data_IF_281245035382
#
_entry.id   IF_281245035382
#
_cell.length_a   1.000
_cell.length_b   1.000
_cell.length_c   1.000
_cell.angle_alpha   90.00
_cell.angle_beta   90.00
_cell.angle_gamma   90.00
#
_symmetry.space_group_name_H-M   'P 1'
#
loop_
_entity.id
_entity.type
_entity.pdbx_description
1 polymer ?
#
# COMPACT_ATOMS: atom_id res chain seq x y z
N UNK A 1 -9.65 13.19 5.63
CA UNK A 1 -9.52 12.90 4.60
C UNK A 1 -10.31 14.55 3.36
N UNK A 2 -10.76 15.13 4.48
CA UNK A 2 -10.82 16.95 3.77
C UNK A 2 -9.03 17.23 3.49
N UNK A 3 -8.05 17.44 4.22
CA UNK A 3 -6.99 17.49 3.75
C UNK A 3 -6.43 17.17 2.00
N UNK A 4 -6.70 15.93 1.79
CA UNK A 4 -6.15 15.34 0.91
C UNK A 4 -7.19 15.68 -0.57
N UNK A 5 -8.01 16.14 -0.61
CA UNK A 5 -8.84 16.88 -1.31
C UNK A 5 -8.71 18.28 -1.43
N UNK A 6 -8.17 18.91 -0.38
CA UNK A 6 -7.67 20.07 -0.84
C UNK A 6 -6.34 20.18 -1.38
N UNK A 7 -5.73 19.46 -1.00
CA UNK A 7 -4.46 19.11 -2.12
C UNK A 7 -4.61 18.54 -3.18
N UNK A 8 -5.54 17.69 -3.57
CA UNK A 8 -5.96 17.09 -5.06
C UNK A 8 -5.84 18.70 -5.84
N UNK A 9 -7.27 19.48 -5.66
CA UNK A 9 -7.06 20.31 -5.63
C UNK A 9 -6.11 21.72 -6.24
N UNK A 10 -5.51 21.73 -4.72
CA UNK A 10 -4.39 23.02 -5.33
C UNK A 10 -3.15 22.21 -6.19
N UNK A 11 -2.89 20.99 -6.43
CA UNK A 11 -2.03 19.98 -7.40
C UNK A 11 -2.40 20.16 -8.61
N UNK A 12 -4.10 20.46 -8.76
CA UNK A 12 -4.18 19.79 -9.92
C UNK A 12 -4.20 18.42 -10.16
N UNK A 13 -3.80 17.10 -9.62
CA UNK A 13 -3.03 16.13 -9.85
C UNK A 13 -4.21 15.46 -8.80
N UNK A 14 -4.08 13.99 -9.30
CA UNK A 14 -4.65 12.39 -8.46
C UNK A 14 -3.83 12.70 -7.51
N UNK A 15 -4.63 13.01 -5.75
CA UNK A 15 -4.34 12.78 -4.76
C UNK A 15 -4.48 11.90 -3.43
N UNK A 16 -3.64 11.30 -2.77
CA UNK A 16 -5.23 10.34 -1.41
C UNK A 16 -4.54 10.27 -0.53
N UNK A 17 -4.77 9.21 0.22
CA UNK A 17 -3.83 8.95 1.30
C UNK A 17 -3.82 7.37 1.46
N UNK A 18 -2.84 6.78 1.55
CA UNK A 18 -2.78 5.30 2.44
C UNK A 18 -2.48 5.36 3.59
N UNK A 19 -3.15 4.02 3.88
CA UNK A 19 -3.02 3.51 5.14
C UNK A 19 -1.82 2.33 4.91
N UNK A 20 -0.73 2.36 5.47
CA UNK A 20 0.10 1.13 5.63
C UNK A 20 0.87 0.86 7.28
N UNK A 21 1.21 0.05 7.59
CA UNK A 21 2.31 -0.37 8.44
C UNK A 21 3.12 -0.14 8.24
N UNK A 22 4.02 0.36 9.42
CA UNK A 22 5.43 0.52 9.33
C UNK A 22 6.13 -0.72 9.02
N UNK A 23 7.76 -0.73 9.13
CA UNK A 23 8.50 -2.26 8.96
C UNK A 23 8.67 -2.47 10.38
N UNK A 24 8.41 -3.70 10.61
CA UNK A 24 8.77 -4.28 11.56
C UNK A 24 9.81 -5.46 11.68
N UNK A 25 10.77 -6.05 11.61
CA UNK A 25 11.63 -7.17 11.66
C UNK A 25 10.36 -8.29 12.69
N UNK A 26 9.97 -8.33 13.53
CA UNK A 26 8.53 -9.13 14.48
C UNK A 26 7.73 -9.36 13.62
N UNK A 27 7.16 -8.21 12.54
CA UNK A 27 6.34 -8.32 11.51
C UNK A 27 5.10 -7.40 11.48
N UNK A 28 4.16 -7.46 10.97
CA UNK A 28 3.39 -6.31 10.62
C UNK A 28 1.83 -6.80 11.57
N UNK A 29 1.51 -7.73 12.36
CA UNK A 29 0.58 -7.39 14.01
C UNK A 29 1.05 -6.19 14.33
N UNK A 30 2.41 -6.18 15.05
CA UNK A 30 2.90 -4.96 15.96
C UNK A 30 3.06 -3.92 15.17
N UNK A 31 3.53 -3.79 14.08
CA UNK A 31 3.72 -2.46 13.40
C UNK A 31 2.41 -1.61 13.55
N UNK A 32 3.18 -0.56 14.13
CA UNK A 32 1.81 0.80 13.99
C UNK A 32 1.32 0.99 12.90
N UNK A 33 0.24 1.72 12.29
CA UNK A 33 -0.34 1.91 11.04
C UNK A 33 -0.61 3.72 10.72
N UNK A 34 -0.09 3.61 9.89
CA UNK A 34 0.10 5.33 9.37
C UNK A 34 -1.31 5.60 8.36
N UNK A 35 -1.12 6.97 8.23
CA UNK A 35 -1.97 7.92 7.49
C UNK A 35 -1.01 8.22 6.82
N UNK A 36 -0.69 8.27 5.14
CA UNK A 36 0.15 8.95 4.32
C UNK A 36 -0.47 9.74 2.97
N UNK A 37 -0.13 10.79 3.42
CA UNK A 37 -0.62 11.51 1.86
C UNK A 37 0.48 11.58 0.70
N UNK A 38 -0.23 10.87 -0.12
CA UNK A 38 0.31 11.04 -1.32
C UNK A 38 -0.14 11.11 -2.57
N UNK A 39 0.62 11.67 -3.46
CA UNK A 39 0.45 12.73 -5.14
C UNK A 39 0.72 11.67 -6.21
N UNK A 40 0.38 11.77 -7.10
CA UNK A 40 0.34 11.21 -8.55
C UNK A 40 1.42 11.84 -9.06
N UNK A 41 2.45 11.46 -9.36
CA UNK A 41 3.63 11.92 -10.54
C UNK A 41 3.66 11.18 -11.86
N UNK A 42 3.35 12.27 -12.41
CA UNK A 42 3.19 12.13 -13.84
C UNK A 42 4.23 12.11 -15.16
N UNK A 43 5.43 12.27 -14.01
CA UNK A 43 6.91 11.68 -14.89
C UNK A 43 7.24 10.77 -14.85
N UNK A 44 7.03 9.83 -13.31
CA UNK A 44 6.75 8.34 -13.42
C UNK A 44 5.68 7.05 -14.56
N UNK A 45 4.65 8.27 -14.40
CA UNK A 45 3.59 7.32 -15.35
C UNK A 45 2.04 7.69 -14.44
N UNK A 46 1.28 7.12 -15.05
CA UNK A 46 -0.33 7.91 -14.67
C UNK A 46 -0.66 7.19 -13.63
N UNK A 47 -0.01 6.00 -12.91
CA UNK A 47 -0.48 5.10 -11.60
C UNK A 47 0.76 5.24 -10.93
N UNK A 48 1.81 6.06 -10.81
CA UNK A 48 3.14 6.46 -9.95
C UNK A 48 2.85 7.25 -8.78
N UNK A 49 2.66 7.09 -7.80
CA UNK A 49 2.53 7.78 -6.66
C UNK A 49 3.55 7.96 -5.54
N UNK A 50 4.09 9.31 -5.10
CA UNK A 50 4.82 9.39 -4.08
C UNK A 50 4.01 9.99 -2.54
N UNK A 51 4.96 9.95 -1.62
CA UNK A 51 4.76 10.74 -0.39
C UNK A 51 4.44 11.94 -0.73
N UNK A 52 3.40 13.30 -0.16
CA UNK A 52 3.48 14.95 -0.60
C UNK A 52 4.69 15.09 0.21
N UNK A 53 5.27 15.84 -0.26
CA UNK A 53 6.50 16.73 0.11
C UNK A 53 6.55 18.09 1.08
N UNK A 54 7.21 17.44 2.47
CA UNK A 54 6.64 18.53 3.66
C UNK A 54 5.50 17.55 4.35
N UNK A 55 4.86 16.83 4.49
CA UNK A 55 4.24 16.25 5.03
C UNK A 55 4.42 14.89 5.93
N UNK A 56 4.66 15.02 7.14
CA UNK A 56 4.86 13.44 7.82
C UNK A 56 3.96 12.62 7.61
N UNK A 57 4.20 11.06 7.76
CA UNK A 57 3.03 10.19 8.37
C UNK A 57 2.58 10.60 9.23
N UNK A 58 0.89 9.88 9.49
CA UNK A 58 0.42 10.03 10.82
C UNK A 58 -0.08 9.07 11.33
N UNK A 59 0.75 8.68 12.48
CA UNK A 59 0.43 7.51 13.09
C UNK A 59 -1.29 7.30 14.00
N UNK A 60 -1.79 6.42 13.24
CA UNK A 60 -3.04 6.09 13.94
C UNK A 60 -2.94 5.82 15.69
N UNK A 61 -3.86 6.11 16.10
CA UNK A 61 -4.12 4.98 17.86
C UNK A 61 -3.72 3.91 18.13
N UNK A 62 -2.52 3.56 18.94
CA UNK A 62 -2.36 2.43 18.78
C UNK A 62 -3.83 1.11 19.35
N UNK A 63 -5.04 2.04 19.46
CA UNK A 63 -6.05 0.70 20.10
C UNK A 63 -6.98 0.75 18.00
N UNK A 64 -6.45 1.29 17.69
CA UNK A 64 -7.61 1.78 16.33
C UNK A 64 -6.24 1.16 14.76
N UNK A 65 -7.21 0.47 14.33
CA UNK A 65 -6.60 -0.18 13.16
C UNK A 65 -7.82 -0.09 11.52
N UNK A 66 -7.14 0.06 10.59
CA UNK A 66 -7.97 0.41 9.23
C UNK A 66 -7.75 -0.98 8.59
N UNK A 67 -8.27 -1.37 7.66
CA UNK A 67 -8.58 -2.75 6.91
C UNK A 67 -9.56 -2.57 5.59
N UNK A 68 -8.92 -2.99 4.31
CA UNK A 68 -9.99 -2.78 3.11
C UNK A 68 -10.60 -4.14 3.22
N UNK A 69 -10.20 -5.22 3.60
CA UNK A 69 -10.13 -6.99 3.67
C UNK A 69 -10.37 -7.48 2.18
N UNK A 70 -9.46 -7.06 1.58
CA UNK A 70 -9.34 -7.34 0.31
C UNK A 70 -7.90 -7.67 -0.27
N UNK A 71 -7.81 -9.09 -0.64
CA UNK A 71 -6.08 -9.36 -1.18
C UNK A 71 -6.76 -9.22 -2.82
N UNK A 72 -5.37 -9.27 -3.43
CA UNK A 72 -5.52 -9.29 -4.83
C UNK A 72 -4.45 -9.91 -5.31
N UNK A 73 -5.05 -11.08 -5.87
CA UNK A 73 -4.43 -12.58 -6.20
C UNK A 73 -3.63 -12.55 -7.41
N UNK A 74 -2.55 -13.28 -7.91
CA UNK A 74 -2.56 -13.91 -9.23
C UNK A 74 -1.62 -12.59 -9.75
N UNK A 75 -1.06 -13.17 -11.19
CA UNK A 75 -0.05 -11.97 -11.86
C UNK A 75 -0.42 -11.00 -12.63
N UNK A 76 -1.59 -10.52 -11.82
CA UNK A 76 -2.37 -9.18 -12.21
C UNK A 76 -1.66 -8.09 -11.42
N UNK A 77 -1.36 -8.28 -10.77
CA UNK A 77 -0.43 -7.22 -9.94
C UNK A 77 0.95 -6.88 -10.36
N UNK A 78 1.40 -7.45 -11.68
CA UNK A 78 2.45 -7.06 -11.99
C UNK A 78 2.82 -5.80 -12.33
N UNK A 79 3.85 -5.86 -12.47
CA UNK A 79 4.81 -4.55 -12.70
C UNK A 79 4.42 -3.54 -14.22
N UNK A 80 4.48 -4.10 -14.79
CA UNK A 80 3.62 -3.97 -16.04
C UNK A 80 2.28 -3.66 -16.66
N UNK A 81 1.30 -4.12 -16.00
CA UNK A 81 -0.50 -3.63 -16.02
C UNK A 81 -0.95 -2.87 -15.07
N UNK A 82 -2.08 -2.47 -16.10
CA UNK A 82 -3.13 -1.16 -15.56
C UNK A 82 -3.40 -1.61 -14.06
N UNK A 83 -3.11 -0.85 -13.02
CA UNK A 83 -3.54 -1.42 -11.53
C UNK A 83 -5.08 -1.20 -11.06
N UNK A 84 -5.63 -0.30 -11.82
CA UNK A 84 -6.76 0.15 -11.96
C UNK A 84 -8.40 -1.41 -12.05
N UNK A 85 -7.35 -2.58 -12.89
CA UNK A 85 -8.31 -3.10 -12.85
C UNK A 85 -8.07 -4.98 -12.91
N UNK A 86 -7.66 -5.59 -11.43
CA UNK A 86 -6.91 -6.65 -11.12
C UNK A 86 -8.17 -7.82 -11.93
N UNK A 87 -7.68 -8.77 -12.55
CA UNK A 87 -8.73 -9.87 -12.53
C UNK A 87 -8.87 -10.65 -11.17
N UNK A 88 -8.24 -10.89 -10.06
CA UNK A 88 -8.82 -11.64 -9.27
C UNK A 88 -8.45 -10.79 -8.24
N UNK A 89 -9.69 -10.36 -6.79
CA UNK A 89 -10.00 -9.76 -6.10
C UNK A 89 -10.46 -10.39 -4.99
N UNK A 90 -10.23 -10.72 -3.81
CA UNK A 90 -11.17 -11.39 -2.53
C UNK A 90 -11.48 -10.43 -1.84
N UNK A 91 -12.59 -10.50 -1.03
CA UNK A 91 -12.82 -9.89 0.58
C UNK A 91 -12.85 -10.81 1.31
N UNK A 92 -12.06 -10.95 2.46
CA UNK A 92 -12.09 -11.86 3.52
C UNK A 92 -14.00 -11.59 4.29
N UNK A 93 -14.79 -10.59 4.15
CA UNK A 93 -16.24 -11.11 4.41
C UNK A 93 -16.93 -11.55 3.29
N UNK A 94 -16.48 -11.94 2.48
CA UNK A 94 -17.30 -12.44 1.35
C UNK A 94 -17.75 -13.93 1.60
N UNK A 95 -19.15 -14.45 1.45
CA UNK A 95 -19.59 -15.29 1.76
C UNK A 95 -19.21 -16.42 0.79
N UNK A 96 -19.03 -16.34 -0.21
CA UNK A 96 -18.65 -17.50 -1.30
C UNK A 96 -17.62 -17.94 -0.88
N UNK A 97 -16.67 -17.42 0.02
CA UNK A 97 -15.53 -18.84 0.25
C UNK A 97 -15.61 -19.64 1.85
N UNK A 98 -15.27 -20.46 1.71
CA UNK A 98 -15.28 -21.68 2.96
C UNK A 98 -14.19 -21.03 4.08
N UNK A 99 -14.42 -21.42 4.99
CA UNK A 99 -12.83 -21.35 6.19
C UNK A 99 -12.07 -21.80 5.81
N UNK A 100 -11.60 -23.37 5.43
CA UNK A 100 -10.76 -23.29 5.38
C UNK A 100 -10.14 -22.60 4.09
N UNK A 101 -10.89 -22.03 2.68
CA UNK A 101 -10.03 -21.53 1.80
C UNK A 101 -9.20 -19.72 2.41
N UNK A 102 -10.43 -18.93 3.92
CA UNK A 102 -9.56 -17.86 4.02
C UNK A 102 -8.89 -18.22 5.16
N UNK A 103 -8.87 -19.60 5.94
CA UNK A 103 -7.64 -19.41 6.45
C UNK A 103 -6.40 -19.57 5.87
N UNK A 104 -5.92 -20.87 4.95
CA UNK A 104 -5.28 -20.05 4.03
C UNK A 104 -4.89 -19.39 3.17
N UNK A 105 -6.05 -17.96 3.17
CA UNK A 105 -5.88 -17.10 2.11
C UNK A 105 -5.39 -15.56 2.92
N UNK A 106 -5.54 -15.79 4.32
CA UNK A 106 -5.07 -14.72 5.28
C UNK A 106 -3.86 -14.82 6.34
N UNK A 107 -3.69 -16.02 6.63
CA UNK A 107 -2.61 -16.40 7.42
C UNK A 107 -1.31 -16.01 7.25
N UNK A 108 -0.84 -15.94 6.12
CA UNK A 108 0.58 -15.21 5.87
C UNK A 108 0.56 -13.83 6.31
N UNK A 109 1.85 -13.36 6.49
CA UNK A 109 2.55 -11.88 7.03
C UNK A 109 1.97 -10.98 5.44
N UNK A 110 2.44 -11.35 4.28
CA UNK A 110 2.21 -11.51 2.94
C UNK A 110 0.82 -10.67 3.06
N UNK A 111 -0.41 -11.70 3.02
CA UNK A 111 -2.05 -11.44 3.20
C UNK A 111 -2.38 -10.36 4.41
N UNK A 112 -1.69 -10.16 5.52
CA UNK A 112 -1.79 -9.13 6.65
C UNK A 112 -1.50 -7.81 6.13
N UNK A 113 -0.48 -7.91 5.83
CA UNK A 113 0.39 -6.46 4.67
C UNK A 113 -0.67 -5.95 4.09
N UNK A 114 -1.19 -6.79 2.60
CA UNK A 114 -2.01 -6.45 2.09
C UNK A 114 -3.52 -6.10 2.25
N UNK A 115 -3.89 -6.86 3.02
CA UNK A 115 -5.26 -6.58 3.89
C UNK A 115 -5.11 -5.24 4.48
N UNK A 116 -3.78 -4.77 5.29
CA UNK A 116 -3.99 -3.14 6.04
C UNK A 116 -3.39 -2.33 5.49
N UNK A 117 -3.08 -2.87 4.28
CA UNK A 117 -2.58 -1.79 3.31
C UNK A 117 -3.33 -1.44 2.20
N UNK A 118 -4.15 -0.36 2.14
CA UNK A 118 -4.59 0.67 1.23
C UNK A 118 -4.55 2.12 0.62
N UNK A 119 -4.84 2.29 -0.11
CA UNK A 119 -5.44 3.70 -0.10
C UNK A 119 -6.96 4.01 -1.01
N UNK A 120 -7.24 5.71 -0.63
CA UNK A 120 -8.13 5.75 -1.14
C UNK A 120 -7.77 7.41 -1.86
N UNK A 121 -8.26 7.69 -3.47
CA UNK A 121 -7.55 8.32 -4.03
C UNK A 121 -9.05 9.81 -4.39
N UNK A 122 -8.63 11.03 -4.70
CA UNK A 122 -9.19 11.91 -5.41
C UNK A 122 -8.93 12.25 -6.62
N UNK A 123 -9.44 12.76 -7.44
CA UNK A 123 -9.39 13.56 -8.65
C UNK A 123 -8.89 14.60 -8.49
N UNK A 124 -8.11 15.28 -9.74
CA UNK A 124 -7.98 16.73 -9.56
C UNK A 124 -9.03 18.13 -9.14
N UNK A 125 -10.18 17.23 -9.34
CA UNK A 125 -11.22 17.70 -9.25
C UNK A 125 -11.97 17.47 -7.35
N UNK A 126 -11.27 16.80 -6.66
CA UNK A 126 -11.75 16.51 -5.06
C UNK A 126 -12.31 15.84 -5.16
N UNK A 127 -12.75 14.89 -6.23
CA UNK A 127 -14.12 13.84 -6.50
C UNK A 127 -13.47 12.20 -5.67
N UNK A 128 -13.95 11.51 -4.97
CA UNK A 128 -13.51 10.12 -5.10
C UNK A 128 -13.72 9.40 -5.54
N UNK A 129 -12.19 8.64 -6.39
CA UNK A 129 -12.59 8.17 -7.41
C UNK A 129 -11.60 6.50 -7.36
N UNK A 130 -11.91 5.60 -7.99
CA UNK A 130 -11.53 4.11 -8.20
C UNK A 130 -10.39 4.37 -9.17
N UNK A 131 -8.90 4.57 -8.68
CA UNK A 131 -7.77 4.64 -9.77
C UNK A 131 -6.94 3.91 -9.46
N UNK A 132 -6.04 3.41 -10.33
CA UNK A 132 -4.90 2.48 -9.94
C UNK A 132 -3.95 3.68 -9.03
N UNK A 133 -3.38 2.69 -8.62
CA UNK A 133 -2.07 3.32 -7.37
C UNK A 133 -0.90 1.98 -7.51
N UNK A 134 0.20 2.96 -7.69
CA UNK A 134 1.57 2.26 -7.36
C UNK A 134 2.45 3.34 -6.48
N UNK A 135 2.54 3.42 -5.26
CA UNK A 135 3.06 4.00 -4.22
C UNK A 135 4.59 3.93 -4.70
N UNK A 136 6.22 4.52 -4.80
CA UNK A 136 7.20 4.30 -5.31
C UNK A 136 8.29 5.85 -3.80
N UNK A 137 9.29 5.73 -4.25
CA UNK A 137 10.35 6.45 -3.73
C UNK A 137 10.24 7.80 -4.66
N UNK A 138 11.05 8.83 -3.67
CA UNK A 138 10.82 9.99 -4.74
C UNK A 138 11.75 10.01 -5.62
N UNK A 139 13.00 8.61 -5.94
CA UNK A 139 13.38 8.87 -7.21
C UNK A 139 12.89 8.19 -8.36
N UNK A 140 11.56 7.58 -8.19
CA UNK A 140 10.76 6.19 -8.60
C UNK A 140 12.16 4.46 -9.00
N UNK A 141 12.92 4.80 -8.26
CA UNK A 141 13.88 3.48 -8.37
C UNK A 141 13.05 2.16 -7.95
N UNK A 142 12.54 1.47 -8.53
CA UNK A 142 12.06 0.18 -8.11
C UNK A 142 12.66 -0.60 -7.90
N UNK A 143 12.52 -2.01 -6.44
CA UNK A 143 13.24 -2.69 -6.15
C UNK A 143 13.58 -4.18 -7.16
N UNK A 144 13.95 -4.16 -7.91
CA UNK A 144 13.81 -4.94 -9.22
C UNK A 144 15.82 -5.46 -9.30
N UNK A 145 16.21 -6.42 -10.11
CA UNK A 145 17.36 -6.93 -10.04
C UNK A 145 18.43 -5.22 -11.11
N UNK A 146 17.48 -5.14 -11.94
CA UNK A 146 18.02 -4.03 -12.93
C UNK A 146 18.28 -2.67 -11.56
N UNK A 147 17.81 -2.39 -11.21
CA UNK A 147 17.76 -1.42 -10.04
C UNK A 147 18.32 -1.41 -8.73
N UNK A 148 18.29 -2.66 -8.46
CA UNK A 148 19.54 -2.94 -7.17
C UNK A 148 20.51 -2.05 -6.83
N UNK A 149 21.30 -1.15 -7.84
CA UNK A 149 22.27 -0.36 -7.39
C UNK A 149 21.64 0.89 -6.84
N UNK A 150 20.26 1.24 -7.35
CA UNK A 150 19.98 2.90 -7.23
C UNK A 150 19.49 2.94 -5.97
N UNK A 151 20.33 3.76 -5.56
CA UNK A 151 19.77 4.30 -3.95
C UNK A 151 18.83 5.34 -4.26
N UNK A 152 17.61 5.33 -2.84
CA UNK A 152 17.27 6.32 -2.66
C UNK A 152 17.25 7.27 -1.44
N UNK A 153 17.01 8.21 -0.75
CA UNK A 153 17.35 8.77 0.29
C UNK A 153 16.01 9.36 0.75
N UNK A 154 14.84 8.86 0.45
CA UNK A 154 13.57 8.65 0.66
C UNK A 154 13.52 7.98 2.36
N UNK A 155 12.91 9.17 2.86
CA UNK A 155 12.41 8.75 4.17
C UNK A 155 11.43 8.09 4.95
N UNK A 156 10.02 8.11 3.61
CA UNK A 156 8.92 7.67 3.84
C UNK A 156 8.71 6.44 3.32
N UNK A 157 9.06 6.38 1.84
CA UNK A 157 8.94 5.25 1.09
C UNK A 157 10.10 4.42 0.09
N UNK A 158 10.36 3.46 0.63
CA UNK A 158 11.80 3.05 0.05
C UNK A 158 12.09 1.49 -0.25
N UNK A 159 13.08 1.14 -0.75
CA UNK A 159 13.25 -0.41 -1.37
C UNK A 159 13.48 -1.08 0.19
N UNK A 160 13.76 -2.29 0.11
CA UNK A 160 13.35 -3.23 1.53
C UNK A 160 14.61 -3.03 2.31
N UNK A 161 16.06 -2.90 1.16
CA UNK A 161 17.47 -2.90 2.06
C UNK A 161 17.36 -1.82 2.77
N UNK A 162 16.79 -0.22 2.02
CA UNK A 162 16.24 0.49 3.04
C UNK A 162 15.48 0.97 3.76
N UNK A 163 14.62 0.53 4.12
CA UNK A 163 13.52 0.64 4.97
C UNK A 163 14.60 -0.40 6.18
N UNK A 164 14.75 -1.57 5.69
CA UNK A 164 15.43 -2.97 6.59
C UNK A 164 16.63 -1.62 7.47
N UNK A 165 17.72 -1.10 6.86
CA UNK A 165 18.45 -0.04 7.39
C UNK A 165 18.19 1.32 8.26
N UNK A 166 16.73 1.07 7.93
CA UNK A 166 16.17 2.75 9.02
C UNK A 166 16.33 3.84 7.83
N UNK A 167 16.25 4.10 6.50
CA UNK A 167 16.25 5.23 5.89
C UNK A 167 14.66 5.39 5.58
N UNK A 168 14.15 4.57 5.37
CA UNK A 168 12.85 4.84 5.09
C UNK A 168 11.85 4.04 5.87
N UNK A 169 10.66 4.38 5.72
CA UNK A 169 9.83 3.99 7.44
C UNK A 169 8.58 2.83 6.28
N UNK A 170 8.54 3.17 5.21
CA UNK A 170 7.81 2.18 4.88
C UNK A 170 7.99 1.63 3.40
N UNK A 171 7.99 0.32 3.40
CA UNK A 171 8.23 -0.80 1.65
C UNK A 171 7.40 0.43 0.54
N UNK A 172 7.84 0.54 -0.27
CA UNK A 172 7.10 0.83 -2.04
C UNK A 172 6.64 -0.68 -2.11
N UNK A 173 5.98 -0.31 -3.62
CA UNK A 173 4.48 -1.00 -4.34
C UNK A 173 5.38 -2.51 -4.99
N UNK A 174 6.83 -2.70 -5.07
CA UNK A 174 7.39 -3.38 -6.22
C UNK A 174 7.75 -5.07 -5.32
N UNK A 175 6.89 -5.45 -4.51
CA UNK A 175 7.01 -6.72 -3.45
C UNK A 175 5.53 -7.93 -3.67
N UNK A 176 5.56 -8.14 -4.84
CA UNK A 176 4.36 -8.85 -5.51
C UNK A 176 4.87 -9.13 -6.64
N UNK A 177 3.88 -10.74 -6.90
CA UNK A 177 4.57 -11.47 -7.89
C UNK A 177 6.25 -11.72 -8.11
N UNK A 178 6.68 -13.23 -8.29
CA UNK A 178 8.09 -14.28 -8.31
C UNK A 178 9.30 -13.35 -9.12
N UNK A 179 8.98 -12.66 -9.84
CA UNK A 179 9.68 -12.32 -11.38
C UNK A 179 10.57 -11.33 -11.00
N UNK A 180 10.78 -10.28 -10.53
CA UNK A 180 11.28 -9.11 -10.68
C UNK A 180 12.13 -9.15 -8.99
N UNK A 181 11.62 -9.03 -8.17
CA UNK A 181 12.76 -8.90 -7.05
C UNK A 181 13.30 -10.12 -6.45
N UNK A 182 14.30 -10.15 -5.09
CA UNK A 182 14.61 -10.68 -4.82
C UNK A 182 14.18 -11.14 -3.59
N UNK A 183 13.30 -10.96 -2.90
CA UNK A 183 12.55 -11.01 -1.58
C UNK A 183 11.58 -12.07 -1.50
N UNK A 184 10.58 -11.95 -2.85
CA UNK A 184 9.31 -12.90 -2.67
C UNK A 184 8.32 -11.70 -2.49
N UNK A 185 6.98 -12.04 -2.28
CA UNK A 185 5.98 -11.45 -1.80
C UNK A 185 5.81 -11.08 -0.75
N UNK A 186 6.33 -9.76 -0.61
CA UNK A 186 5.27 -9.53 0.90
C UNK A 186 4.52 -8.35 0.82
N UNK A 187 3.03 -8.49 -0.02
CA UNK A 187 1.95 -8.25 -0.08
C UNK A 187 1.85 -6.98 -0.44
N UNK A 188 2.62 -6.38 -1.36
CA UNK A 188 2.92 -4.98 -1.11
C UNK A 188 3.32 -4.76 -3.01
N UNK A 189 1.69 -4.35 -3.18
CA UNK A 189 2.02 -4.87 -4.95
C UNK A 189 1.06 -3.19 -5.31
N UNK A 190 1.28 -3.29 -6.91
CA UNK A 190 -0.26 -1.91 -7.24
C UNK A 190 -1.38 -2.01 -7.25
N UNK A 191 -2.30 -1.56 -7.14
CA UNK A 191 -3.52 -1.60 -6.59
C UNK A 191 -4.83 -0.86 -6.98
N UNK A 192 -5.82 -1.32 -6.80
CA UNK A 192 -7.12 0.10 -7.40
C UNK A 192 -7.44 0.63 -5.69
N UNK A 193 -7.60 2.32 -6.10
CA UNK A 193 -7.95 2.24 -4.51
C UNK A 193 -9.52 2.06 -4.44
N UNK A 194 -9.43 2.51 -2.75
CA UNK A 194 -10.71 1.88 -2.13
C UNK A 194 -11.53 2.94 -1.99
N UNK A 195 -12.93 2.68 -1.90
CA UNK A 195 -14.16 3.88 -1.50
C UNK A 195 -14.78 3.40 -0.42
N UNK A 196 -14.15 2.21 0.29
CA UNK A 196 -14.56 2.55 2.17
C UNK A 196 -13.68 1.27 2.56
N UNK A 197 -13.04 1.67 3.73
CA UNK A 197 -12.24 0.47 4.84
C UNK A 197 -13.04 0.45 6.03
N UNK A 198 -12.92 -0.56 6.85
CA UNK A 198 -13.35 -0.81 8.19
C UNK A 198 -12.60 -0.34 9.26
N UNK A 199 -13.09 0.23 10.18
CA UNK A 199 -12.19 0.65 11.34
C UNK A 199 -12.32 -0.73 12.54
N UNK A 200 -11.09 -0.86 12.93
CA UNK A 200 -11.49 -2.50 14.40
C UNK A 200 -10.62 -1.92 15.02
N UNK A 201 -10.85 -3.06 16.28
CA UNK A 201 -9.62 -2.85 17.45
C UNK A 201 -8.80 -3.40 17.22
N UNK A 202 -7.25 -2.75 17.72
CA UNK A 202 -6.12 -3.83 17.27
C UNK A 202 -5.69 -4.73 17.62
N UNK A 203 -6.21 -4.69 19.17
CA UNK A 203 -5.90 -5.74 20.30
C UNK A 203 -6.97 -7.58 20.03
N UNK A 204 -8.18 -7.01 19.99
CA UNK A 204 -9.12 -8.14 18.52
C UNK A 204 -8.32 -8.81 17.53
N UNK A 205 -8.03 -7.44 16.71
CA UNK A 205 -7.17 -7.92 15.32
C UNK A 205 -6.48 -8.97 15.64
N UNK A 206 -5.19 -8.44 16.55
CA UNK A 206 -4.28 -9.66 17.09
C UNK A 206 -4.47 -10.70 17.51
N UNK A 207 -5.36 -10.50 18.32
CA UNK A 207 -5.70 -12.19 19.01
C UNK A 207 -6.55 -13.03 17.81
N UNK A 208 -6.95 -12.84 16.40
CA UNK A 208 -7.40 -13.51 15.58
C UNK A 208 -6.84 -13.80 14.68
N UNK A 209 -4.96 -13.29 14.60
CA UNK A 209 -4.09 -13.57 13.37
C UNK A 209 -2.69 -13.64 14.31
#
# INVERSE_FOLDING_TARGET
MASARAIAAKEQRYVGVRFQKAYDPEGPLRAPQYMIFVVQDPALGAYFFRAVEGLEPIKLPDSVGVTDFTIVRGNDRNYLKNPANPKAQFRLNDQSFTFAQKDNWFSSASALTDITTFSIIFSPSGKMVIHGIRVTNRNGYSDTKSHEMNLSNDDIFNKKLQVDAGIGMFYQDDYFGVLSNSYGDLGLGPEPSRRSFVIYEEEKFRQAY
#
